data_IF_859331768918
#
_entry.id   IF_859331768918
#
_cell.length_a   1.000
_cell.length_b   1.000
_cell.length_c   1.000
_cell.angle_alpha   90.00
_cell.angle_beta   90.00
_cell.angle_gamma   90.00
#
_symmetry.space_group_name_H-M   'P 1'
#
loop_
_entity.id
_entity.type
_entity.pdbx_description
1 polymer ?
#
# COMPACT_ATOMS: atom_id res chain seq x y z
N UNK A 1 5.64 19.27 -7.01
CA UNK A 1 5.05 18.48 -6.43
C UNK A 1 5.86 17.04 -6.59
N UNK A 2 6.83 16.29 -5.50
CA UNK A 2 6.99 14.78 -5.79
C UNK A 2 6.00 13.83 -5.57
N UNK A 3 5.56 12.84 -5.84
CA UNK A 3 4.94 11.97 -5.50
C UNK A 3 5.19 10.33 -5.80
N UNK A 4 4.88 9.61 -5.13
CA UNK A 4 5.24 8.25 -4.38
C UNK A 4 3.74 7.61 -4.58
N UNK A 5 4.01 6.37 -5.42
CA UNK A 5 2.84 5.38 -5.56
C UNK A 5 2.76 4.27 -4.48
N UNK A 6 2.24 4.02 -3.90
CA UNK A 6 2.52 2.80 -3.06
C UNK A 6 1.53 1.70 -4.01
N UNK A 7 2.24 0.32 -3.86
CA UNK A 7 1.22 -0.73 -5.02
C UNK A 7 1.21 -1.80 -3.53
N UNK A 8 -0.06 -2.17 -2.91
CA UNK A 8 -0.22 -3.14 -2.38
C UNK A 8 -0.56 -4.37 -3.03
N UNK A 9 -0.77 -4.20 -3.98
CA UNK A 9 -1.39 -5.94 -5.16
C UNK A 9 -0.59 -6.42 -5.20
N UNK A 10 -1.40 -7.76 -5.12
CA UNK A 10 -0.13 -8.94 -6.10
C UNK A 10 -0.84 -9.38 -7.35
N UNK A 11 -0.08 -10.27 -8.24
CA UNK A 11 -0.48 -10.30 -9.57
C UNK A 11 -1.73 -11.28 -9.86
N UNK A 12 -2.05 -12.17 -8.55
CA UNK A 12 -3.00 -13.06 -7.88
C UNK A 12 -3.90 -12.45 -7.82
N UNK A 13 -4.18 -11.12 -7.24
CA UNK A 13 -5.27 -10.40 -6.96
C UNK A 13 -6.35 -10.03 -8.12
N UNK A 14 -5.58 -9.98 -9.67
CA UNK A 14 -5.92 -10.30 -10.86
C UNK A 14 -7.27 -8.98 -11.00
N UNK A 15 -6.37 -8.19 -11.64
CA UNK A 15 -6.93 -6.57 -11.51
C UNK A 15 -8.18 -6.82 -12.62
N UNK A 16 -10.09 -6.31 -12.94
CA UNK A 16 -10.37 -6.60 -13.88
C UNK A 16 -10.63 -8.12 -14.35
N UNK A 17 -10.58 -9.14 -13.44
CA UNK A 17 -10.62 -10.09 -13.91
C UNK A 17 -12.07 -11.11 -13.00
N UNK A 18 -12.97 -11.80 -13.49
CA UNK A 18 -14.30 -12.08 -12.78
C UNK A 18 -14.51 -12.21 -11.32
N UNK A 19 -13.01 -12.68 -10.67
CA UNK A 19 -12.69 -13.18 -9.51
C UNK A 19 -11.49 -12.31 -8.98
N UNK A 20 -11.71 -11.38 -9.13
CA UNK A 20 -11.17 -10.15 -8.76
C UNK A 20 -11.05 -10.40 -7.54
N UNK A 21 -10.00 -10.02 -6.51
CA UNK A 21 -10.04 -10.60 -4.81
C UNK A 21 -8.58 -9.36 -4.18
N UNK A 22 -8.68 -9.00 -2.99
CA UNK A 22 -7.83 -8.90 -2.43
C UNK A 22 -7.81 -8.99 -1.17
N UNK A 23 -6.31 -9.48 -1.00
CA UNK A 23 -5.92 -9.97 0.41
C UNK A 23 -6.29 -9.54 1.33
N UNK A 24 -7.13 -9.33 2.77
CA UNK A 24 -7.22 -8.94 4.01
C UNK A 24 -5.92 -8.60 4.58
N UNK A 25 -4.96 -9.48 4.71
CA UNK A 25 -3.92 -9.24 5.05
C UNK A 25 -3.22 -7.95 4.41
N UNK A 26 -3.50 -7.84 3.00
CA UNK A 26 -2.75 -6.71 2.29
C UNK A 26 -3.35 -5.82 2.68
N UNK A 27 -4.83 -5.55 3.12
CA UNK A 27 -5.44 -4.34 3.41
C UNK A 27 -5.20 -3.89 4.67
N UNK A 28 -4.81 -4.41 5.43
CA UNK A 28 -4.67 -4.29 6.69
C UNK A 28 -3.12 -3.69 6.93
N UNK A 29 -2.15 -4.55 6.30
CA UNK A 29 -0.71 -3.33 5.99
C UNK A 29 -0.79 -2.54 5.02
N UNK A 30 -1.53 -2.27 4.08
CA UNK A 30 -1.86 -1.03 3.52
C UNK A 30 -2.07 0.11 4.59
N UNK A 31 -3.10 -0.06 5.25
CA UNK A 31 -3.72 1.20 6.49
C UNK A 31 -2.76 1.13 7.37
N UNK A 32 -1.67 0.30 7.85
CA UNK A 32 -0.51 0.12 8.47
C UNK A 32 0.42 1.27 8.16
N UNK A 33 0.62 1.02 6.80
CA UNK A 33 1.61 1.45 5.67
C UNK A 33 1.42 3.11 5.76
N UNK A 34 0.77 3.53 5.80
CA UNK A 34 0.71 5.32 5.17
C UNK A 34 1.02 6.08 6.85
N UNK A 35 0.69 5.72 7.90
CA UNK A 35 0.95 6.52 9.12
C UNK A 35 2.61 6.16 9.33
N UNK A 36 3.26 4.83 9.03
CA UNK A 36 4.39 4.49 9.24
C UNK A 36 5.71 5.30 8.57
N UNK A 37 4.61 4.90 7.23
CA UNK A 37 5.32 6.29 5.90
C UNK A 37 5.78 7.66 6.34
N UNK A 38 4.58 8.10 6.70
CA UNK A 38 4.87 9.47 7.16
C UNK A 38 5.68 9.96 8.41
N UNK A 39 5.49 9.32 9.05
CA UNK A 39 6.04 8.62 10.99
C UNK A 39 7.83 9.01 10.55
N UNK A 40 8.26 7.66 9.62
CA UNK A 40 9.62 7.32 9.21
C UNK A 40 10.19 8.65 8.32
N UNK A 41 9.56 9.16 7.63
CA UNK A 41 9.72 10.25 6.83
C UNK A 41 9.77 11.21 7.19
N UNK A 42 9.64 12.32 7.86
CA UNK A 42 9.58 12.86 8.88
C UNK A 42 10.64 13.04 9.38
N UNK A 43 11.33 11.55 10.67
CA UNK A 43 11.86 11.50 11.08
C UNK A 43 13.59 11.56 10.22
N UNK A 44 13.48 10.60 9.01
CA UNK A 44 14.63 11.26 7.89
C UNK A 44 15.00 12.20 7.55
N UNK A 45 13.74 13.83 7.56
CA UNK A 45 13.94 14.82 7.26
C UNK A 45 14.65 15.69 8.49
N UNK A 46 14.65 15.20 9.34
CA UNK A 46 15.26 15.71 10.97
C UNK A 46 16.84 16.00 10.93
#
# INVERSE_FOLDING_TARGET
IKSVLFGFGLDSDALHSPNEKYDIYNYYKGIETLPLFHKYFAELSK
#
